data_IF_040869714693
#
_entry.id   IF_040869714693
#
_cell.length_a   1.000
_cell.length_b   1.000
_cell.length_c   1.000
_cell.angle_alpha   90.00
_cell.angle_beta   90.00
_cell.angle_gamma   90.00
#
_symmetry.space_group_name_H-M   'P 1'
#
loop_
_entity.id
_entity.type
_entity.pdbx_description
1 polymer ?
#
# COMPACT_ATOMS: atom_id res chain seq x y z
N UNK A 1 -16.99 2.06 -15.03
CA UNK A 1 -15.61 0.96 -14.49
C UNK A 1 -15.55 1.24 -13.46
N UNK A 2 -16.34 0.65 -12.18
CA UNK A 2 -16.35 0.05 -10.65
C UNK A 2 -14.69 0.06 -10.42
N UNK A 3 -14.34 0.72 -9.14
CA UNK A 3 -13.04 0.26 -8.60
C UNK A 3 -13.06 -1.36 -7.74
N UNK A 4 -13.89 -1.54 -7.91
CA UNK A 4 -14.24 -3.06 -7.52
C UNK A 4 -14.80 -4.26 -8.58
N UNK A 5 -14.71 -3.81 -9.70
CA UNK A 5 -14.62 -5.05 -10.91
C UNK A 5 -13.58 -5.83 -10.59
N UNK A 6 -13.55 -7.18 -10.89
CA UNK A 6 -12.66 -8.44 -11.55
C UNK A 6 -11.69 -7.68 -12.34
N UNK A 7 -11.83 -7.09 -13.29
CA UNK A 7 -10.37 -6.01 -14.22
C UNK A 7 -9.67 -5.52 -13.16
N UNK A 8 -9.77 -4.80 -12.33
CA UNK A 8 -9.48 -3.75 -11.81
C UNK A 8 -8.41 -4.45 -10.64
N UNK A 9 -9.40 -5.78 -9.85
CA UNK A 9 -8.61 -6.24 -8.99
C UNK A 9 -7.56 -7.42 -9.57
N UNK A 10 -7.49 -8.18 -10.78
CA UNK A 10 -6.79 -8.60 -11.64
C UNK A 10 -5.70 -8.00 -11.91
N UNK A 11 -5.30 -6.50 -12.10
CA UNK A 11 -4.54 -5.41 -12.36
C UNK A 11 -4.03 -5.09 -11.09
N UNK A 12 -4.61 -5.13 -10.03
CA UNK A 12 -4.20 -4.62 -8.94
C UNK A 12 -3.54 -6.27 -8.57
N UNK A 13 -3.48 -7.36 -8.72
CA UNK A 13 -3.22 -8.23 -8.01
C UNK A 13 -1.93 -8.83 -9.07
N UNK A 14 -2.03 -8.25 -10.28
CA UNK A 14 -0.80 -8.21 -11.44
C UNK A 14 0.27 -7.05 -10.60
N UNK A 15 0.08 -6.08 -10.69
CA UNK A 15 0.77 -4.95 -10.30
C UNK A 15 0.95 -5.34 -8.82
N UNK A 16 0.67 -6.04 -7.72
CA UNK A 16 0.94 -6.65 -6.56
C UNK A 16 2.03 -7.43 -6.52
N UNK A 17 1.99 -8.25 -7.70
CA UNK A 17 3.28 -9.33 -7.95
C UNK A 17 4.15 -8.55 -8.76
N UNK A 18 4.06 -7.26 -8.63
CA UNK A 18 5.53 -6.25 -9.12
C UNK A 18 6.04 -5.55 -7.89
N UNK A 19 7.07 -5.57 -7.21
CA UNK A 19 7.64 -5.02 -6.28
C UNK A 19 8.02 -3.54 -6.20
N UNK A 20 6.25 -2.72 -5.84
CA UNK A 20 6.20 -1.62 -6.44
C UNK A 20 6.38 -0.72 -5.14
N UNK A 21 6.84 0.96 -5.22
CA UNK A 21 6.82 1.31 -4.10
C UNK A 21 5.91 2.29 -3.46
N UNK A 22 5.71 2.68 -1.79
CA UNK A 22 4.39 3.35 -1.89
C UNK A 22 3.86 4.46 -2.72
N UNK A 23 4.46 5.03 -3.21
CA UNK A 23 4.38 6.57 -3.98
C UNK A 23 3.64 6.11 -5.71
N UNK A 24 3.85 4.85 -6.05
CA UNK A 24 3.35 3.77 -7.13
C UNK A 24 2.23 3.38 -6.89
N UNK A 25 2.02 3.21 -5.72
CA UNK A 25 0.52 2.65 -5.02
C UNK A 25 -0.49 3.84 -4.93
N UNK A 26 0.02 4.91 -4.42
CA UNK A 26 -0.63 5.91 -4.21
C UNK A 26 -0.87 6.91 -5.44
N UNK A 27 -0.16 6.80 -6.40
CA UNK A 27 -0.51 7.16 -7.52
C UNK A 27 -1.38 6.21 -8.35
N UNK A 28 -1.28 4.49 -8.55
CA UNK A 28 -2.26 4.11 -8.68
C UNK A 28 -3.37 4.07 -8.44
N UNK A 29 -3.47 3.84 -6.89
CA UNK A 29 -5.16 4.40 -6.44
C UNK A 29 -5.25 6.19 -6.52
N UNK A 30 -4.69 6.59 -6.55
CA UNK A 30 -5.27 7.99 -7.27
C UNK A 30 -5.85 8.11 -8.63
N UNK A 31 -5.43 7.13 -9.56
CA UNK A 31 -5.22 7.36 -11.20
C UNK A 31 -6.85 6.56 -11.12
N UNK A 32 -6.77 4.96 -10.69
CA UNK A 32 -7.67 4.87 -10.51
C UNK A 32 -9.23 4.45 -9.59
N UNK A 33 -9.16 5.50 -8.39
CA UNK A 33 -9.88 5.38 -7.69
C UNK A 33 -10.77 6.77 -7.47
N UNK A 34 -12.16 7.08 -7.07
CA UNK A 34 -12.64 8.45 -7.02
C UNK A 34 -11.71 9.11 -5.85
N UNK A 35 -12.15 10.54 -5.91
CA UNK A 35 -11.67 11.40 -4.90
C UNK A 35 -12.28 10.98 -3.87
N UNK A 36 -13.19 10.45 -3.63
CA UNK A 36 -14.00 9.73 -2.16
C UNK A 36 -13.34 8.27 -2.09
N UNK A 37 -13.27 7.13 -2.87
CA UNK A 37 -12.35 6.10 -3.10
C UNK A 37 -11.36 6.26 -2.10
N UNK A 38 -10.57 7.25 -2.41
CA UNK A 38 -9.15 7.28 -3.05
C UNK A 38 -8.97 7.28 -0.81
N UNK A 39 -9.55 8.06 -0.74
CA UNK A 39 -9.79 8.84 0.90
C UNK A 39 -10.23 7.40 1.67
N UNK A 40 -10.76 7.04 1.80
CA UNK A 40 -11.29 5.47 2.21
C UNK A 40 -10.27 4.28 1.94
N UNK A 41 -9.57 4.49 1.09
CA UNK A 41 -8.37 3.89 0.67
C UNK A 41 -7.31 4.09 1.16
N UNK A 42 -6.60 4.97 1.44
CA UNK A 42 -5.93 5.88 1.95
C UNK A 42 -5.98 5.70 3.75
N UNK A 43 -6.99 5.91 4.63
CA UNK A 43 -7.74 5.71 5.75
C UNK A 43 -7.16 3.92 5.86
N UNK A 44 -7.69 3.25 5.06
CA UNK A 44 -7.41 1.88 5.36
C UNK A 44 -5.99 1.64 5.09
N UNK A 45 -5.28 1.96 4.11
CA UNK A 45 -3.85 1.60 4.04
C UNK A 45 -3.40 2.42 5.42
N UNK A 46 -3.56 3.32 5.92
CA UNK A 46 -2.63 4.16 7.01
C UNK A 46 -2.97 2.65 8.15
N UNK A 47 -4.18 2.48 8.39
CA UNK A 47 -4.53 1.16 9.85
C UNK A 47 -3.76 -0.04 9.44
N UNK A 48 -3.60 -0.40 8.38
CA UNK A 48 -2.73 -1.99 8.20
C UNK A 48 -1.34 -1.49 8.22
N UNK A 49 -0.95 -0.35 7.81
CA UNK A 49 0.48 -0.15 7.77
C UNK A 49 0.59 -0.04 9.39
N UNK A 50 -0.29 0.63 10.04
CA UNK A 50 0.02 0.69 11.80
C UNK A 50 0.15 -0.41 12.15
N UNK A 51 -0.71 -1.77 11.55
CA UNK A 51 -1.23 -2.71 12.09
C UNK A 51 0.13 -4.13 11.64
N UNK A 52 0.85 -3.44 10.69
CA UNK A 52 1.80 -4.29 10.10
C UNK A 52 2.96 -3.80 10.96
N UNK A 53 3.35 -2.68 11.34
CA UNK A 53 4.13 -2.10 11.87
C UNK A 53 4.37 -2.71 13.33
N UNK A 54 3.51 -2.69 14.02
CA UNK A 54 3.03 -3.38 15.28
C UNK A 54 3.64 -4.45 15.53
N UNK A 55 2.54 -5.59 14.61
CA UNK A 55 3.05 -7.18 14.49
C UNK A 55 4.60 -6.99 14.34
N UNK A 56 4.90 -6.29 12.90
CA UNK A 56 6.55 -6.69 12.89
C UNK A 56 7.75 -5.84 14.06
N UNK A 57 7.12 -4.98 14.90
CA UNK A 57 7.46 -4.60 15.86
C UNK A 57 8.29 -5.70 17.13
N UNK A 58 6.99 -6.54 16.96
CA UNK A 58 7.15 -7.86 18.25
C UNK A 58 7.90 -9.15 17.43
N UNK A 59 7.66 -8.83 15.73
CA UNK A 59 9.15 -10.51 15.43
C UNK A 59 10.39 -9.57 14.43
N UNK A 60 10.43 -8.75 13.92
CA UNK A 60 11.22 -8.39 13.22
C UNK A 60 12.59 -7.30 14.25
N UNK A 61 11.60 -7.23 15.26
CA UNK A 61 12.77 -5.72 16.06
C UNK A 61 13.02 -4.52 15.09
N UNK A 62 11.75 -4.46 14.52
CA UNK A 62 11.92 -2.58 14.57
C UNK A 62 12.62 -2.52 12.80
N UNK A 63 12.63 -3.64 12.24
CA UNK A 63 13.18 -3.13 10.67
C UNK A 63 12.04 -3.20 9.74
N UNK A 64 10.86 -2.68 10.20
CA UNK A 64 9.94 -2.15 9.14
C UNK A 64 9.44 -0.76 10.15
N UNK A 65 9.49 0.01 9.79
CA UNK A 65 8.90 1.27 10.24
C UNK A 65 7.54 2.52 9.51
N UNK A 66 6.47 2.42 9.90
CA UNK A 66 5.22 3.10 9.32
C UNK A 66 5.69 4.12 8.42
N UNK A 67 6.96 4.86 8.60
CA UNK A 67 7.39 5.63 7.39
C UNK A 67 7.76 4.77 5.95
N UNK A 68 8.29 3.57 6.70
CA UNK A 68 9.03 2.87 5.50
C UNK A 68 7.43 2.45 4.35
N UNK A 69 6.49 1.60 5.14
CA UNK A 69 5.38 1.43 4.41
C UNK A 69 4.80 2.23 3.72
N UNK A 70 4.60 3.79 4.57
CA UNK A 70 3.94 5.20 4.08
C UNK A 70 4.52 5.53 2.74
N UNK A 71 5.82 5.11 3.06
CA UNK A 71 6.56 6.48 1.63
C UNK A 71 6.73 7.55 2.62
N UNK A 72 6.60 7.79 3.92
CA UNK A 72 6.25 9.17 4.47
C UNK A 72 8.06 9.15 5.71
N UNK A 73 7.96 11.13 5.88
CA UNK A 73 9.17 11.13 6.22
C UNK A 73 10.77 10.38 5.56
N UNK A 74 11.58 10.25 5.66
CA UNK A 74 13.19 9.88 5.53
C UNK A 74 13.10 8.76 3.88
N UNK A 75 11.53 8.15 4.14
CA UNK A 75 11.33 7.53 2.57
C UNK A 75 10.41 7.81 1.67
N UNK A 76 10.24 8.98 1.67
CA UNK A 76 9.89 10.19 1.02
C UNK A 76 10.16 10.10 -0.62
N UNK A 77 11.48 9.94 -0.40
CA UNK A 77 12.38 10.01 -1.89
C UNK A 77 12.49 8.64 -2.39
N UNK A 78 12.65 8.41 -3.77
CA UNK A 78 11.91 7.26 -4.41
C UNK A 78 13.10 6.41 -4.58
N UNK A 79 14.61 7.33 -3.94
CA UNK A 79 15.67 6.34 -3.57
C UNK A 79 16.13 5.57 -2.53
N UNK A 80 15.32 6.16 -1.49
CA UNK A 80 14.99 5.50 -0.17
C UNK A 80 13.98 4.40 -0.07
N UNK A 81 13.39 4.63 -1.30
CA UNK A 81 12.22 3.29 -1.47
C UNK A 81 12.27 2.08 -2.05
N UNK A 82 13.37 2.13 -3.29
CA UNK A 82 14.19 1.17 -3.74
C UNK A 82 15.44 0.48 -3.08
N UNK A 83 16.00 1.23 -2.01
CA UNK A 83 16.68 0.59 -0.98
C UNK A 83 15.62 -0.31 0.08
N UNK A 84 14.60 -0.25 -0.05
CA UNK A 84 13.78 -0.95 1.06
C UNK A 84 13.54 -2.69 0.50
N UNK A 85 13.68 -3.64 1.80
CA UNK A 85 13.74 -4.71 1.55
C UNK A 85 12.66 -5.34 0.97
N UNK A 86 12.59 -6.41 -0.12
CA UNK A 86 11.47 -6.96 -0.56
C UNK A 86 10.09 -7.36 0.22
N UNK A 87 10.95 -7.68 1.95
CA UNK A 87 9.90 -8.12 2.69
C UNK A 87 8.86 -6.38 3.48
N UNK A 88 9.51 -5.33 3.00
CA UNK A 88 8.93 -4.29 3.35
C UNK A 88 7.47 -3.85 2.00
N UNK A 89 8.46 -4.11 0.52
CA UNK A 89 7.74 -4.15 -0.54
C UNK A 89 6.36 -4.90 -0.36
N UNK A 90 6.56 -6.00 0.15
CA UNK A 90 5.59 -6.99 0.20
C UNK A 90 4.50 -6.95 1.18
N UNK A 91 5.41 -6.00 2.21
CA UNK A 91 3.68 -5.85 3.24
C UNK A 91 2.88 -4.39 2.97
N UNK A 92 3.72 -3.67 2.04
CA UNK A 92 3.51 -2.52 1.39
C UNK A 92 2.19 -3.22 0.82
N UNK A 93 2.64 -3.91 -0.64
CA UNK A 93 1.49 -4.22 -1.43
C UNK A 93 0.59 -5.25 -1.08
N UNK A 94 0.57 -5.99 0.32
CA UNK A 94 -0.53 -6.52 0.80
C UNK A 94 -1.38 -5.32 1.39
N UNK A 95 -0.57 -4.79 2.06
CA UNK A 95 -1.77 -3.34 2.84
C UNK A 95 -2.39 -2.75 1.65
N UNK A 96 -1.94 -2.49 0.51
CA UNK A 96 -2.43 -2.02 -0.48
C UNK A 96 -3.66 -2.30 -1.33
N UNK A 97 -3.45 -3.70 -1.42
CA UNK A 97 -4.50 -4.77 -1.90
C UNK A 97 -5.29 -4.62 -1.11
N UNK A 98 -5.38 -5.20 0.39
CA UNK A 98 -6.49 -5.30 1.47
C UNK A 98 -7.11 -3.74 1.75
N UNK A 99 -6.41 -2.94 1.45
CA UNK A 99 -7.37 -1.71 1.66
C UNK A 99 -8.20 -1.36 0.42
N UNK A 100 -7.74 -1.84 -0.94
CA UNK A 100 -8.35 -1.87 -2.27
C UNK A 100 -9.58 -2.64 -2.06
N UNK A 101 -9.63 -3.88 -1.19
CA UNK A 101 -10.83 -4.40 -1.26
C UNK A 101 -11.69 -4.36 -0.36
N UNK A 102 -11.27 -3.23 0.68
CA UNK A 102 -11.86 -2.33 1.50
C UNK A 102 -13.13 -1.70 1.18
N UNK A 103 -12.60 -0.90 -0.19
CA UNK A 103 -13.73 0.19 -1.06
C UNK A 103 -14.93 -0.49 -1.04
N UNK A 104 -15.90 -0.11 -0.68
CA UNK A 104 -17.37 -0.46 -1.42
C UNK A 104 -17.29 0.14 -2.66
N UNK A 105 -17.68 -1.25 -3.17
CA UNK A 105 -18.52 -1.36 -4.70
C UNK A 105 -19.69 -0.21 -4.92
N UNK A 106 -19.35 1.58 -5.46
CA UNK A 106 -20.80 2.34 -5.53
C UNK A 106 -21.68 1.46 -6.52
#
# INVERSE_FOLDING_TARGET
MGPSAPYTLQVVDMVASQWLTPSDWHQTARATLSPGDYVLWRTEYEEKSKETVQKAAGKRKGKVSLDMLLGTGQFLSPSSQIKLSKDVLKDVTTNAVLAWRAIPEA
#
